data_IF_379806901796
#
_entry.id   IF_379806901796
#
_cell.length_a   1.000
_cell.length_b   1.000
_cell.length_c   1.000
_cell.angle_alpha   90.00
_cell.angle_beta   90.00
_cell.angle_gamma   90.00
#
_symmetry.space_group_name_H-M   'P 1'
#
loop_
_entity.id
_entity.type
_entity.pdbx_description
1 polymer ?
#
# COMPACT_ATOMS: atom_id res chain seq x y z
N UNK A 1 -17.37 2.63 12.16
CA UNK A 1 -16.48 1.61 13.03
C UNK A 1 -15.58 1.69 13.10
N UNK A 2 -15.00 3.18 12.52
CA UNK A 2 -13.53 3.30 12.77
C UNK A 2 -13.60 4.91 14.13
N UNK A 3 -14.72 4.90 14.38
CA UNK A 3 -15.27 6.44 15.33
C UNK A 3 -14.09 6.64 16.53
N UNK A 4 -13.60 7.59 16.96
CA UNK A 4 -12.10 7.63 17.64
C UNK A 4 -10.75 7.55 17.05
N UNK A 5 -10.93 6.65 16.08
CA UNK A 5 -9.34 5.82 15.56
C UNK A 5 -9.01 6.92 15.07
N UNK A 6 -7.37 6.97 15.26
CA UNK A 6 -6.57 7.31 14.64
C UNK A 6 -6.02 6.62 13.47
N UNK A 7 -5.48 6.74 12.60
CA UNK A 7 -5.41 6.40 11.17
C UNK A 7 -3.94 7.14 10.53
N UNK A 8 -3.41 6.60 10.24
CA UNK A 8 -1.84 7.24 10.03
C UNK A 8 -1.40 6.55 7.92
N UNK A 9 -1.69 7.29 7.14
CA UNK A 9 -1.90 6.87 5.78
C UNK A 9 -0.47 7.77 4.97
N UNK A 10 0.47 6.74 4.24
CA UNK A 10 1.12 7.43 3.49
C UNK A 10 0.88 7.44 2.01
N UNK A 11 1.83 8.48 1.43
CA UNK A 11 0.49 8.16 -0.22
C UNK A 11 -0.64 8.72 -0.23
N UNK A 12 -0.91 9.45 1.00
CA UNK A 12 -2.74 10.04 0.87
C UNK A 12 -3.50 11.08 0.13
N UNK A 13 -2.92 11.94 -0.31
CA UNK A 13 -3.08 12.87 -1.65
C UNK A 13 -3.31 12.53 -2.91
N UNK A 14 -3.34 11.21 -3.40
CA UNK A 14 -3.76 10.80 -4.13
C UNK A 14 -4.18 9.20 -4.41
N UNK A 15 -4.91 8.51 -5.83
CA UNK A 15 -5.33 7.39 -5.93
C UNK A 15 -5.91 6.21 -4.59
N UNK A 16 -4.74 5.25 -4.77
CA UNK A 16 -6.04 4.23 -3.81
C UNK A 16 -5.60 4.91 -2.19
N UNK A 17 -4.52 5.84 -2.01
CA UNK A 17 -4.23 6.48 -0.49
C UNK A 17 -5.25 7.18 -0.19
N UNK A 18 -5.70 7.97 -1.24
CA UNK A 18 -6.88 9.38 -1.06
C UNK A 18 -8.17 8.74 -1.33
N UNK A 19 -8.34 7.44 -1.09
CA UNK A 19 -9.37 6.57 -1.45
C UNK A 19 -9.69 6.49 -0.17
N UNK A 20 -8.70 5.42 0.28
CA UNK A 20 -8.54 5.09 1.58
C UNK A 20 -8.40 6.22 2.94
N UNK A 21 -7.89 7.09 3.19
CA UNK A 21 -8.31 8.20 3.73
C UNK A 21 -10.03 8.53 3.39
N UNK A 22 -10.11 8.92 2.46
CA UNK A 22 -11.99 9.41 2.73
C UNK A 22 -12.70 7.97 2.83
N UNK A 23 -12.20 7.10 2.64
CA UNK A 23 -12.96 6.41 3.24
C UNK A 23 -12.82 5.79 4.86
N UNK A 24 -11.99 5.92 5.66
CA UNK A 24 -11.89 6.11 6.91
C UNK A 24 -12.19 7.57 7.49
N UNK A 25 -12.54 8.55 6.70
CA UNK A 25 -12.95 9.79 7.60
C UNK A 25 -14.42 9.55 7.64
N UNK A 26 -15.18 9.11 6.79
CA UNK A 26 -16.60 8.44 6.29
C UNK A 26 -16.97 7.69 7.57
N UNK A 27 -15.93 7.27 8.16
CA UNK A 27 -16.49 5.95 9.21
C UNK A 27 -15.95 6.59 10.45
N UNK A 28 -15.67 8.13 10.35
CA UNK A 28 -15.24 8.65 11.36
C UNK A 28 -13.87 8.70 12.46
N UNK A 29 -12.72 8.09 11.36
CA UNK A 29 -11.87 8.57 11.78
C UNK A 29 -10.94 9.42 11.73
N UNK A 30 -10.12 10.42 12.62
CA UNK A 30 -8.96 10.82 12.78
C UNK A 30 -8.32 10.23 11.22
N UNK A 31 -7.84 10.97 10.75
CA UNK A 31 -6.92 10.87 9.27
C UNK A 31 -5.92 11.74 9.30
N UNK A 32 -4.51 11.20 9.51
CA UNK A 32 -3.18 11.99 9.49
C UNK A 32 -2.82 11.27 7.74
N UNK A 33 -2.63 12.29 7.32
CA UNK A 33 -1.75 11.68 5.69
C UNK A 33 -0.36 12.52 5.66
N UNK A 34 0.66 11.92 5.42
CA UNK A 34 2.02 12.23 4.81
C UNK A 34 1.83 12.13 2.84
N UNK A 35 2.44 13.23 2.52
CA UNK A 35 2.74 12.97 0.84
C UNK A 35 3.12 13.94 0.26
N UNK A 36 4.38 13.77 -0.82
CA UNK A 36 4.96 14.48 -1.14
C UNK A 36 4.58 15.53 -2.12
N UNK A 37 3.18 15.35 -2.66
CA UNK A 37 2.40 16.80 -3.52
C UNK A 37 2.10 17.65 -2.22
N UNK A 38 1.57 18.90 -2.68
CA UNK A 38 1.23 19.82 -1.95
C UNK A 38 -0.11 19.45 -1.49
N UNK A 39 -0.91 20.13 -0.82
CA UNK A 39 -2.24 19.91 0.10
C UNK A 39 -2.24 20.35 1.47
N UNK A 40 -3.77 20.16 1.92
CA UNK A 40 -3.75 19.96 3.46
C UNK A 40 -3.84 18.79 4.06
N UNK A 41 -2.34 18.40 4.12
CA UNK A 41 -1.48 17.63 4.76
C UNK A 41 -0.21 17.58 5.01
N UNK A 42 0.64 17.24 5.62
CA UNK A 42 1.78 16.60 5.99
C UNK A 42 2.57 16.66 4.38
N UNK A 43 3.31 17.79 4.19
CA UNK A 43 3.77 17.21 2.67
C UNK A 43 5.36 17.19 2.87
N UNK A 44 5.96 15.88 2.93
CA UNK A 44 6.96 15.59 2.36
C UNK A 44 7.84 14.44 2.17
N UNK A 45 8.64 14.23 1.96
CA UNK A 45 9.38 12.77 1.29
C UNK A 45 9.80 11.71 2.45
N UNK A 46 8.69 10.47 2.24
CA UNK A 46 8.93 9.49 3.28
C UNK A 46 10.19 8.77 3.42
N UNK A 47 10.87 8.87 1.89
CA UNK A 47 11.98 8.50 1.56
C UNK A 47 13.34 9.10 2.77
N UNK A 48 13.23 10.28 3.14
CA UNK A 48 13.65 10.51 4.47
C UNK A 48 13.80 10.66 6.07
N UNK A 49 14.35 9.75 6.36
CA UNK A 49 14.45 9.65 8.22
C UNK A 49 13.84 10.85 8.32
N UNK A 50 14.65 12.20 8.54
CA UNK A 50 14.47 12.80 9.15
C UNK A 50 12.69 13.57 8.96
N UNK A 51 12.25 13.69 7.63
CA UNK A 51 10.49 13.78 7.27
C UNK A 51 9.81 12.65 8.62
N UNK A 52 9.98 11.65 8.18
CA UNK A 52 9.42 10.28 9.40
C UNK A 52 9.47 10.95 10.13
N UNK A 53 10.20 11.00 10.98
CA UNK A 53 10.45 11.71 12.24
C UNK A 53 9.72 12.86 12.79
N UNK A 54 10.15 13.39 11.92
CA UNK A 54 8.89 14.87 12.03
C UNK A 54 7.55 14.74 12.06
N UNK A 55 7.14 13.95 11.23
CA UNK A 55 5.78 13.87 10.59
C UNK A 55 5.42 13.14 11.95
N UNK A 56 5.95 11.97 12.36
CA UNK A 56 5.38 11.15 13.32
C UNK A 56 5.27 11.94 15.16
N UNK A 57 6.20 12.59 15.32
CA UNK A 57 6.21 13.13 16.51
C UNK A 57 5.27 14.42 16.36
N UNK A 58 5.03 14.47 15.45
CA UNK A 58 3.54 15.51 15.33
C UNK A 58 2.06 14.81 15.36
N UNK A 59 2.31 13.97 15.01
CA UNK A 59 0.85 12.77 15.19
C UNK A 59 1.03 12.18 16.67
N UNK A 60 1.77 11.72 17.21
CA UNK A 60 2.17 11.59 18.57
C UNK A 60 1.96 12.78 19.34
N UNK A 61 2.32 13.60 19.00
CA UNK A 61 1.94 15.14 20.03
C UNK A 61 0.47 15.26 19.75
N UNK A 62 0.11 15.05 18.79
CA UNK A 62 -1.54 15.67 18.55
C UNK A 62 -2.61 14.62 18.95
N UNK A 63 -2.13 13.02 19.05
CA UNK A 63 -3.58 11.97 19.19
C UNK A 63 -2.72 11.09 20.64
N UNK A 64 -1.20 10.80 20.47
CA UNK A 64 -0.62 10.12 21.79
C UNK A 64 -1.15 8.73 21.27
N UNK A 65 -1.84 8.37 20.01
CA UNK A 65 -2.39 7.17 19.71
C UNK A 65 -2.17 6.75 18.04
N UNK A 66 -1.74 5.75 17.80
CA UNK A 66 -2.21 5.65 16.40
C UNK A 66 -3.20 3.58 16.73
N UNK A 67 -4.49 3.68 15.80
CA UNK A 67 -4.99 2.43 15.48
C UNK A 67 -4.77 1.88 14.10
N UNK A 68 -4.15 2.58 13.32
CA UNK A 68 -4.19 1.92 12.01
C UNK A 68 -3.36 2.68 11.57
N UNK A 69 -2.07 1.82 10.78
CA UNK A 69 -1.04 2.34 10.15
C UNK A 69 -1.27 1.96 8.17
N UNK A 70 -1.12 2.62 7.73
CA UNK A 70 -1.43 2.26 6.23
C UNK A 70 -0.32 2.99 4.98
N UNK A 71 0.86 1.84 5.08
CA UNK A 71 1.88 2.03 4.33
C UNK A 71 1.41 2.50 2.73
N UNK A 72 1.24 2.99 2.31
CA UNK A 72 0.68 3.23 0.50
C UNK A 72 1.65 3.79 -0.33
N UNK A 73 2.54 4.64 0.27
CA UNK A 73 3.15 5.58 -0.68
C UNK A 73 3.77 4.99 -1.77
N UNK A 74 3.78 5.17 -3.32
CA UNK A 74 4.43 4.03 -4.18
C UNK A 74 5.83 4.40 -4.54
N UNK A 75 7.43 3.30 -4.43
CA UNK A 75 7.65 4.25 -4.54
C UNK A 75 8.40 3.74 -6.68
N UNK A 76 9.61 4.67 -6.63
CA UNK A 76 9.36 4.72 -8.22
C UNK A 76 9.75 3.59 -8.98
N UNK A 77 9.52 3.81 -10.27
CA UNK A 77 9.49 2.34 -10.91
C UNK A 77 10.86 2.72 -12.36
N UNK A 78 11.96 2.04 -11.83
CA UNK A 78 13.09 2.16 -13.05
C UNK A 78 13.64 0.84 -12.83
N UNK A 79 14.37 0.59 -14.17
CA UNK A 79 14.99 -0.87 -14.61
C UNK A 79 16.06 -0.91 -14.77
N UNK A 80 17.06 -1.82 -14.92
CA UNK A 80 18.36 -2.05 -15.06
C UNK A 80 19.10 -0.62 -15.86
N UNK A 81 18.33 -0.67 -17.31
CA UNK A 81 19.09 0.35 -18.03
C UNK A 81 19.07 1.69 -17.83
N UNK A 82 18.24 2.24 -17.00
CA UNK A 82 18.22 3.42 -16.28
C UNK A 82 18.23 3.68 -14.84
N UNK A 83 17.99 3.12 -14.20
CA UNK A 83 18.28 2.93 -12.47
C UNK A 83 19.31 3.39 -12.18
N UNK A 84 19.53 3.91 -11.53
CA UNK A 84 20.65 4.45 -10.85
C UNK A 84 20.66 3.99 -9.71
N UNK A 85 22.09 3.66 -8.18
CA UNK A 85 21.94 3.34 -7.20
C UNK A 85 21.23 4.69 -6.38
N UNK A 86 21.12 5.63 -6.68
CA UNK A 86 20.23 5.98 -5.62
C UNK A 86 19.15 6.60 -5.96
N UNK A 87 18.61 5.79 -7.01
CA UNK A 87 17.20 5.91 -7.41
C UNK A 87 16.70 4.46 -6.87
N UNK A 88 17.34 3.70 -6.52
CA UNK A 88 17.51 2.37 -6.33
C UNK A 88 17.06 2.19 -5.01
N UNK A 89 17.97 2.57 -4.20
CA UNK A 89 17.93 3.13 -2.72
C UNK A 89 16.78 4.19 -2.63
N UNK A 90 16.92 4.85 -2.67
CA UNK A 90 15.13 5.56 -2.78
C UNK A 90 14.20 4.80 -2.43
N UNK A 91 13.93 4.56 -3.71
CA UNK A 91 13.08 2.93 -4.26
C UNK A 91 12.76 2.15 -3.20
N UNK A 92 14.02 1.27 -2.33
CA UNK A 92 13.62 0.69 -1.25
C UNK A 92 13.20 1.40 0.20
N UNK A 93 13.83 2.91 0.25
CA UNK A 93 13.11 3.66 1.34
C UNK A 93 11.99 3.97 1.48
N UNK A 94 11.34 4.43 0.20
CA UNK A 94 10.21 4.49 0.10
C UNK A 94 9.40 3.69 0.44
N UNK A 95 9.67 2.22 -0.29
CA UNK A 95 8.97 1.31 -0.32
C UNK A 95 8.21 -0.36 0.58
N UNK A 96 10.02 -0.13 1.41
CA UNK A 96 10.33 -0.75 2.63
C UNK A 96 10.70 -0.18 3.64
N UNK A 97 11.79 0.66 3.89
CA UNK A 97 12.64 1.27 5.04
C UNK A 97 11.94 2.25 6.08
N UNK A 98 10.97 3.00 4.90
CA UNK A 98 9.48 4.35 5.82
C UNK A 98 8.92 3.28 6.43
N UNK A 99 8.20 2.10 5.76
CA UNK A 99 7.19 1.27 6.36
C UNK A 99 7.95 0.67 7.83
N UNK A 100 8.74 -0.03 7.88
CA UNK A 100 9.46 -0.34 8.96
C UNK A 100 9.83 0.53 9.74
N UNK A 101 10.28 1.71 9.56
CA UNK A 101 10.38 2.99 10.29
C UNK A 101 9.23 3.59 11.04
N UNK A 102 8.51 3.70 10.23
CA UNK A 102 7.09 4.63 10.75
C UNK A 102 6.34 3.69 11.83
N UNK A 103 6.49 2.39 11.76
CA UNK A 103 6.04 1.09 12.54
C UNK A 103 6.80 1.24 13.98
N UNK A 104 8.13 1.10 14.00
CA UNK A 104 9.62 1.23 15.16
C UNK A 104 9.02 2.67 15.34
N UNK A 105 8.46 4.05 15.23
CA UNK A 105 8.25 5.15 15.82
C UNK A 105 7.26 5.39 16.81
N UNK A 106 5.59 4.87 15.94
CA UNK A 106 4.86 4.01 16.51
C UNK A 106 4.86 3.33 17.63
N UNK A 107 5.43 2.25 17.60
CA UNK A 107 5.61 1.43 18.51
C UNK A 107 5.23 1.87 20.01
N UNK A 108 5.53 2.96 20.72
CA UNK A 108 5.05 3.39 22.08
C UNK A 108 3.63 3.57 21.77
N UNK A 109 2.98 4.08 20.59
CA UNK A 109 1.92 4.08 21.04
C UNK A 109 0.77 3.94 20.00
N UNK A 110 1.36 2.66 19.61
CA UNK A 110 0.01 1.59 19.30
C UNK A 110 -0.72 1.13 20.24
N UNK A 111 -2.10 1.55 19.94
CA UNK A 111 -3.21 0.84 20.22
C UNK A 111 -3.03 -0.31 20.37
N UNK A 112 -3.39 -0.85 21.82
CA UNK A 112 -3.54 -2.49 21.87
C UNK A 112 -4.77 -2.80 19.87
N UNK A 113 -4.63 -3.88 19.81
CA UNK A 113 -5.28 -4.77 18.61
C UNK A 113 -4.70 -3.57 17.70
N UNK A 114 -4.13 -2.86 17.35
CA UNK A 114 -3.98 -1.57 15.84
C UNK A 114 -3.56 -2.73 15.08
N UNK A 115 -4.07 -2.39 13.68
CA UNK A 115 -3.65 -3.07 12.33
C UNK A 115 -2.70 -1.85 11.55
N UNK A 116 -1.36 -2.63 11.13
CA UNK A 116 -1.16 -2.41 9.92
C UNK A 116 -1.11 -2.70 8.77
N UNK A 117 -1.15 -2.15 7.75
CA UNK A 117 -1.58 -2.52 6.31
C UNK A 117 -0.36 -1.99 5.30
N UNK A 118 0.43 -2.68 4.64
CA UNK A 118 0.97 -2.42 3.66
C UNK A 118 0.68 -2.59 2.55
N UNK A 119 1.01 -1.34 1.79
CA UNK A 119 0.20 -1.97 0.10
C UNK A 119 1.55 -2.11 -0.81
N UNK A 120 1.22 -3.50 -1.04
CA UNK A 120 2.70 -4.25 -2.06
C UNK A 120 1.58 -3.87 -3.57
N UNK A 121 2.23 -4.79 -4.03
CA UNK A 121 1.79 -5.19 -6.03
C UNK A 121 1.97 -6.58 -6.57
N UNK A 122 1.01 -7.27 -7.21
CA UNK A 122 1.06 -8.48 -8.05
C UNK A 122 2.49 -8.22 -8.30
N UNK A 123 2.94 -7.30 -8.49
CA UNK A 123 4.83 -7.53 -8.84
C UNK A 123 5.80 -7.63 -7.78
N UNK A 124 5.20 -8.19 -6.63
CA UNK A 124 5.92 -9.13 -5.95
C UNK A 124 6.21 -10.23 -5.95
N UNK A 125 5.40 -10.69 -7.12
CA UNK A 125 5.54 -12.36 -7.38
C UNK A 125 5.86 -12.01 -9.01
N UNK A 126 5.23 -11.52 -10.02
CA UNK A 126 5.51 -11.49 -11.36
C UNK A 126 5.77 -9.70 -11.75
N UNK A 127 6.78 -9.79 -13.24
CA UNK A 127 7.36 -8.29 -13.20
C UNK A 127 6.90 -7.90 -15.08
N UNK A 128 6.92 -7.01 -15.19
CA UNK A 128 7.31 -6.64 -16.59
C UNK A 128 8.68 -6.32 -17.07
N UNK A 129 9.63 -6.43 -17.73
CA UNK A 129 10.66 -5.30 -18.03
C UNK A 129 11.51 -4.42 -17.60
N UNK A 130 12.18 -3.64 -17.32
CA UNK A 130 12.40 -2.24 -16.71
C UNK A 130 11.29 -1.98 -15.30
N UNK A 131 11.18 -2.80 -14.42
CA UNK A 131 10.45 -2.41 -12.92
C UNK A 131 11.48 -3.06 -11.82
N UNK A 132 12.44 -3.00 -12.35
CA UNK A 132 13.35 -3.69 -10.73
C UNK A 132 13.12 -3.46 -9.47
N UNK A 133 13.53 -1.78 -9.41
CA UNK A 133 13.40 -1.00 -8.15
C UNK A 133 11.89 -1.09 -7.44
N UNK A 134 11.01 -1.06 -8.12
CA UNK A 134 9.14 -1.35 -8.13
C UNK A 134 9.35 -2.77 -7.34
N UNK A 135 9.63 -3.54 -8.13
CA UNK A 135 9.26 -5.09 -7.57
C UNK A 135 10.40 -5.45 -6.72
N UNK A 136 11.38 -5.10 -6.65
CA UNK A 136 11.99 -5.02 -5.13
C UNK A 136 11.91 -4.80 -3.88
N UNK A 137 11.25 -3.52 -4.21
CA UNK A 137 10.44 -3.29 -3.11
C UNK A 137 8.94 -3.55 -2.70
N UNK A 138 8.37 -3.77 -3.36
CA UNK A 138 7.00 -4.53 -3.14
C UNK A 138 7.27 -6.12 -2.73
N UNK A 139 8.15 -7.09 -3.38
CA UNK A 139 8.58 -7.92 -2.49
C UNK A 139 9.17 -8.19 -1.59
N UNK A 140 9.77 -7.02 -1.35
CA UNK A 140 10.49 -6.66 0.50
C UNK A 140 9.60 -6.13 1.11
N UNK A 141 8.38 -5.45 1.11
CA UNK A 141 7.20 -5.10 1.91
C UNK A 141 6.27 -6.68 2.13
N UNK A 142 6.55 -6.88 1.22
CA UNK A 142 5.72 -8.22 1.12
C UNK A 142 6.39 -9.29 2.15
N UNK A 143 7.53 -9.42 1.99
CA UNK A 143 8.50 -10.21 3.22
C UNK A 143 8.24 -9.70 4.35
N UNK A 144 8.02 -7.97 5.03
CA UNK A 144 8.62 -7.52 5.85
C UNK A 144 7.03 -7.70 6.66
N UNK A 145 5.89 -7.82 6.32
CA UNK A 145 4.89 -8.31 6.61
C UNK A 145 4.63 -9.26 7.87
N UNK A 146 5.17 -10.08 7.36
CA UNK A 146 5.38 -11.27 8.18
C UNK A 146 6.36 -11.22 9.23
N UNK A 147 7.01 -10.45 8.62
CA UNK A 147 8.37 -10.54 9.94
C UNK A 147 7.31 -9.40 10.87
N UNK A 148 7.35 -8.50 10.69
CA UNK A 148 6.47 -7.32 11.78
C UNK A 148 5.30 -8.16 12.41
N UNK A 149 4.54 -9.09 11.80
CA UNK A 149 3.06 -9.41 12.29
C UNK A 149 3.52 -10.97 13.64
N UNK A 150 4.83 -11.36 13.49
CA UNK A 150 5.37 -12.01 14.64
C UNK A 150 5.97 -11.26 15.30
N UNK A 151 7.00 -10.12 15.06
CA UNK A 151 7.19 -9.13 16.16
C UNK A 151 6.13 -8.49 16.95
N UNK A 152 4.93 -8.10 16.43
CA UNK A 152 4.24 -7.22 17.02
C UNK A 152 3.24 -8.24 17.45
N UNK A 153 3.33 -9.80 17.84
CA UNK A 153 2.01 -10.58 18.23
C UNK A 153 1.60 -10.32 19.53
N UNK A 154 0.14 -10.71 19.57
CA UNK A 154 -0.55 -9.64 20.70
C UNK A 154 -0.65 -8.05 20.76
N UNK A 155 0.12 -7.73 19.96
CA UNK A 155 -0.07 -5.62 20.03
C UNK A 155 -0.54 -5.57 18.66
N UNK A 156 -0.58 -5.93 17.52
CA UNK A 156 -1.12 -5.33 16.47
C UNK A 156 -0.68 -6.56 15.28
N UNK A 157 -1.82 -6.41 14.57
CA UNK A 157 -1.99 -7.37 13.53
C UNK A 157 -1.19 -6.49 11.84
N UNK A 158 -0.54 -6.99 11.53
CA UNK A 158 0.58 -6.62 9.88
C UNK A 158 0.11 -7.77 8.99
N UNK A 159 -0.76 -6.92 7.93
CA UNK A 159 -1.09 -7.55 6.82
C UNK A 159 -0.71 -6.77 5.02
N UNK A 160 -0.51 -7.21 4.59
CA UNK A 160 -0.84 -6.26 3.19
C UNK A 160 -1.09 -6.88 2.01
N UNK A 161 -1.69 -5.93 0.97
CA UNK A 161 -2.06 -5.95 0.04
C UNK A 161 -1.86 -5.83 -1.63
N UNK A 162 -1.75 -6.79 -2.21
CA UNK A 162 -1.46 -6.88 -3.62
C UNK A 162 -2.08 -6.47 -4.35
N UNK A 163 -2.49 -4.93 -4.93
CA UNK A 163 -3.00 -4.62 -6.48
C UNK A 163 -3.00 -5.24 -7.82
N UNK A 164 -3.63 -5.46 -8.18
CA UNK A 164 -3.28 -5.71 -9.96
C UNK A 164 -3.50 -4.16 -10.51
N UNK A 165 -3.76 -4.20 -11.45
CA UNK A 165 -4.21 -3.18 -12.29
C UNK A 165 -5.22 -2.08 -11.47
N UNK A 166 -4.98 -1.18 -10.87
CA UNK A 166 -6.10 -0.25 -10.20
C UNK A 166 -5.95 1.31 -10.89
N UNK A 167 -7.14 1.36 -11.70
CA UNK A 167 -7.14 2.04 -12.44
C UNK A 167 -7.84 3.80 -11.33
N UNK A 168 -6.53 4.49 -11.18
CA UNK A 168 -7.39 6.00 -10.24
C UNK A 168 -7.89 6.81 -11.05
N UNK A 169 -8.20 6.62 -12.05
CA UNK A 169 -8.73 7.83 -13.05
C UNK A 169 -9.91 7.63 -13.53
N UNK A 170 -10.80 6.36 -13.06
CA UNK A 170 -12.00 5.77 -13.71
C UNK A 170 -12.29 5.89 -14.89
N UNK A 171 -11.11 5.61 -15.88
CA UNK A 171 -11.20 5.52 -17.42
C UNK A 171 -11.96 4.57 -17.77
N UNK A 172 -13.33 4.58 -18.70
CA UNK A 172 -13.58 3.71 -19.54
C UNK A 172 -12.88 3.02 -20.45
N UNK A 173 -12.44 1.48 -20.26
CA UNK A 173 -11.60 1.07 -20.72
C UNK A 173 -12.91 -0.01 -22.00
N UNK A 174 -12.35 -0.12 -23.14
CA UNK A 174 -12.68 -0.56 -23.80
C UNK A 174 -12.29 -1.91 -24.40
N UNK A 175 -12.42 -2.83 -25.18
CA UNK A 175 -12.06 -4.15 -26.07
C UNK A 175 -10.99 -5.26 -24.68
N UNK A 176 -9.72 -5.76 -25.16
CA UNK A 176 -9.30 -6.56 -23.95
C UNK A 176 -8.40 -5.75 -22.99
N UNK A 177 -8.77 -4.39 -22.70
CA UNK A 177 -8.38 -3.96 -21.70
C UNK A 177 -9.22 -3.93 -20.78
N UNK A 178 -10.52 -4.12 -21.29
CA UNK A 178 -11.75 -3.80 -20.66
C UNK A 178 -12.13 -5.29 -19.58
N UNK A 179 -11.77 -5.88 -20.04
CA UNK A 179 -11.78 -8.01 -20.25
C UNK A 179 -11.12 -8.76 -19.72
N UNK A 180 -9.43 -8.02 -19.58
CA UNK A 180 -8.46 -9.02 -19.13
C UNK A 180 -8.50 -9.47 -18.03
N UNK A 181 -8.97 -8.85 -17.31
CA UNK A 181 -9.10 -9.71 -15.61
C UNK A 181 -10.30 -10.53 -15.67
N UNK A 182 -10.14 -11.50 -14.75
CA UNK A 182 -10.81 -13.13 -15.02
C UNK A 182 -12.29 -12.19 -14.18
N UNK A 183 -12.24 -11.00 -13.57
CA UNK A 183 -13.48 -10.00 -12.65
C UNK A 183 -14.22 -8.76 -13.97
N UNK A 184 -13.61 -9.34 -15.19
CA UNK A 184 -14.45 -8.38 -16.24
C UNK A 184 -14.50 -6.97 -16.04
N UNK A 185 -13.36 -6.51 -15.38
CA UNK A 185 -13.09 -5.14 -15.36
C UNK A 185 -11.25 -4.75 -14.75
N UNK A 186 -10.85 -3.64 -14.67
CA UNK A 186 -10.05 -2.66 -14.58
C UNK A 186 -10.61 -2.76 -12.94
N UNK A 187 -9.44 -2.60 -12.26
CA UNK A 187 -9.95 -2.91 -10.68
C UNK A 187 -10.01 -1.10 -10.37
N UNK A 188 -10.73 -0.84 -9.18
CA UNK A 188 -10.49 0.79 -9.07
C UNK A 188 -10.24 1.00 -7.53
N UNK A 189 -9.83 2.45 -7.08
CA UNK A 189 -9.42 2.62 -5.54
C UNK A 189 -10.11 1.79 -4.59
N UNK A 190 -11.81 2.23 -4.79
CA UNK A 190 -12.71 0.82 -3.75
C UNK A 190 -12.10 -0.09 -3.43
N UNK A 191 -11.63 -0.76 -4.78
CA UNK A 191 -11.64 -2.60 -4.21
C UNK A 191 -10.75 -2.64 -3.20
N UNK A 192 -9.31 -1.82 -3.58
CA UNK A 192 -8.41 -1.80 -2.36
C UNK A 192 -9.00 -1.54 -0.94
N UNK A 193 -9.48 -0.25 -0.93
CA UNK A 193 -10.27 0.53 0.61
C UNK A 193 -11.04 -0.14 1.26
N UNK A 194 -11.72 -0.98 0.55
CA UNK A 194 -12.66 -1.86 0.78
C UNK A 194 -11.79 -3.04 1.86
N UNK A 195 -10.82 -3.58 1.10
CA UNK A 195 -10.17 -4.62 1.43
C UNK A 195 -9.36 -3.93 2.97
N UNK A 196 -9.10 -2.38 2.82
CA UNK A 196 -7.93 -2.34 4.22
C UNK A 196 -9.21 -2.07 5.16
N UNK A 197 -9.82 -1.57 5.02
CA UNK A 197 -11.33 -1.34 6.12
C UNK A 197 -11.56 -2.65 6.72
N UNK A 198 -11.53 -3.98 5.88
CA UNK A 198 -12.05 -4.74 6.25
C UNK A 198 -11.17 -5.77 7.53
N UNK A 199 -9.18 -5.42 6.89
CA UNK A 199 -8.20 -6.06 7.48
C UNK A 199 -8.35 -5.32 8.62
N UNK A 200 -8.91 -4.16 8.99
CA UNK A 200 -8.26 -3.13 10.06
C UNK A 200 -9.56 -3.43 11.29
N UNK A 201 -10.45 -3.76 10.84
CA UNK A 201 -11.68 -4.28 11.41
C UNK A 201 -11.74 -5.34 12.49
N UNK A 202 -12.24 -5.33 13.56
CA UNK A 202 -12.46 -6.67 14.25
C UNK A 202 -12.93 -8.38 13.37
N UNK A 203 -13.68 -8.09 12.41
CA UNK A 203 -14.24 -8.95 11.81
C UNK A 203 -12.61 -9.61 11.09
N UNK A 204 -11.99 -8.92 10.75
CA UNK A 204 -10.40 -9.69 10.66
C UNK A 204 -9.39 -9.92 11.80
N UNK A 205 -10.15 -9.93 12.81
CA UNK A 205 -9.19 -10.30 13.90
C UNK A 205 -8.42 -11.68 14.05
N UNK A 206 -8.29 -12.46 13.43
CA UNK A 206 -7.16 -14.12 13.00
C UNK A 206 -6.59 -13.90 11.69
N UNK A 207 -6.24 -12.79 11.32
CA UNK A 207 -5.72 -12.52 10.03
C UNK A 207 -4.52 -11.69 10.53
N UNK A 208 -3.56 -12.33 10.16
CA UNK A 208 -2.11 -11.51 10.29
C UNK A 208 -0.92 -12.38 9.83
N UNK A 209 -0.25 -11.64 9.59
CA UNK A 209 0.93 -12.04 8.65
C UNK A 209 0.58 -12.51 6.98
N UNK A 210 -0.70 -12.12 6.14
CA UNK A 210 -1.19 -12.44 4.91
C UNK A 210 -0.34 -11.32 4.36
N UNK A 211 -0.05 -11.86 2.76
CA UNK A 211 -0.37 -10.74 1.54
C UNK A 211 -1.51 -11.52 0.98
N UNK A 212 -2.69 -10.84 0.69
CA UNK A 212 -3.65 -10.91 -0.42
C UNK A 212 -3.59 -10.01 -1.45
N UNK A 213 -3.92 -11.19 -2.21
CA UNK A 213 -3.99 -10.29 -3.72
C UNK A 213 -5.45 -9.97 -4.41
N UNK A 214 -5.94 -8.42 -4.41
CA UNK A 214 -6.74 -8.02 -5.55
C UNK A 214 -6.59 -7.65 -6.35
N UNK A 215 -6.36 -8.34 -7.60
CA UNK A 215 -6.26 -8.22 -8.97
C UNK A 215 -7.34 -8.45 -10.13
N UNK A 216 -8.46 -8.69 -9.65
CA UNK A 216 -9.25 -8.79 -10.30
C UNK A 216 -9.06 -10.77 -10.87
N UNK A 217 -8.01 -11.73 -10.53
CA UNK A 217 -7.90 -12.61 -10.92
C UNK A 217 -6.47 -12.89 -11.73
N UNK A 218 -6.40 -11.35 -11.92
CA UNK A 218 -5.18 -11.59 -13.03
C UNK A 218 -4.23 -12.80 -12.79
N UNK A 219 -3.26 -12.62 -11.57
CA UNK A 219 -2.51 -13.28 -11.28
C UNK A 219 -2.83 -14.79 -11.39
N UNK A 220 -3.68 -14.83 -11.47
CA UNK A 220 -4.12 -16.81 -11.69
C UNK A 220 -4.29 -17.26 -13.07
N UNK A 221 -4.87 -16.10 -14.09
CA UNK A 221 -5.38 -16.61 -15.32
C UNK A 221 -4.01 -17.09 -15.73
N UNK A 222 -4.09 -18.31 -16.70
CA UNK A 222 -3.01 -18.55 -17.49
C UNK A 222 -3.62 -18.02 -19.13
N UNK A 223 -2.73 -17.69 -19.91
CA UNK A 223 -3.03 -17.11 -20.60
C UNK A 223 -1.76 -17.50 -21.89
N UNK A 224 -2.43 -18.23 -23.34
CA UNK A 224 -1.26 -18.48 -23.93
C UNK A 224 -1.12 -17.48 -25.39
N UNK A 225 -0.69 -17.89 -26.42
CA UNK A 225 -0.58 -16.62 -27.39
C UNK A 225 -1.85 -16.75 -28.49
N UNK A 226 -2.16 -15.19 -28.44
CA UNK A 226 -3.50 -15.12 -28.90
C UNK A 226 -4.81 -15.41 -27.83
N UNK A 227 -4.70 -15.95 -27.37
CA UNK A 227 -5.67 -16.19 -26.27
C UNK A 227 -6.52 -14.31 -25.80
N UNK A 228 -7.67 -13.88 -25.65
CA UNK A 228 -8.24 -13.29 -25.18
C UNK A 228 -7.40 -12.04 -25.99
N UNK A 229 -7.18 -12.06 -26.94
CA UNK A 229 -6.82 -10.56 -27.53
C UNK A 229 -5.05 -10.46 -27.12
N UNK A 230 -4.38 -11.23 -26.89
CA UNK A 230 -2.93 -11.36 -25.63
C UNK A 230 -1.79 -11.68 -27.28
N UNK A 231 -0.59 -10.95 -27.78
CA UNK A 231 -0.43 -11.34 -29.01
C UNK A 231 1.31 -11.03 -27.93
N UNK A 232 2.49 -12.23 -28.59
CA UNK A 232 3.70 -11.58 -28.60
C UNK A 232 4.38 -10.68 -29.79
N UNK A 233 4.43 -9.44 -29.58
CA UNK A 233 5.33 -9.31 -30.96
C UNK A 233 6.64 -10.12 -31.13
N UNK A 234 7.34 -10.00 -32.59
CA UNK A 234 7.82 -10.61 -32.38
C UNK A 234 9.14 -9.46 -32.54
#
# INVERSE_FOLDING_TARGET
MFRDKVVVITGGAGGIGKCIAEEFRKEGAAVCVIDCAEGDHYVGDIGDKTTLEAFAGQVIKTYGRVDVLVNNAPPMMKGINDCTWEDFTHALNVGVTAAFYLTKLFLPVLAQGASIINISSSRDRMSQPQTESYTAAKGGIAALTHALAVSLAGKARVNSISPGWIDTDYTVYHGPDATQQPAGRVGNPLDIANMVLFLCSDRAGFITGENICIDGGMTRQMIYHADHGWTLNE
#
